data_IF_417777881664
#
_entry.id   IF_417777881664
#
_cell.length_a   1.000
_cell.length_b   1.000
_cell.length_c   1.000
_cell.angle_alpha   90.00
_cell.angle_beta   90.00
_cell.angle_gamma   90.00
#
_symmetry.space_group_name_H-M   'P 1'
#
loop_
_entity.id
_entity.type
_entity.pdbx_description
1 polymer ?
#
# COMPACT_ATOMS: atom_id res chain seq x y z
N UNK A 1 14.53 45.24 -25.56
CA UNK A 1 16.12 44.76 -26.06
C UNK A 1 17.17 45.76 -25.86
N UNK A 2 17.45 46.90 -26.38
CA UNK A 2 18.01 47.85 -25.82
C UNK A 2 17.69 49.10 -25.58
N UNK A 3 16.46 49.80 -26.12
CA UNK A 3 15.97 51.03 -25.98
C UNK A 3 15.24 50.79 -24.38
N UNK A 4 14.80 49.85 -24.19
CA UNK A 4 14.33 49.43 -22.16
C UNK A 4 15.59 49.43 -21.68
N UNK A 5 16.71 49.34 -21.83
CA UNK A 5 17.64 49.08 -20.95
C UNK A 5 17.46 48.11 -20.58
N UNK A 6 17.51 46.69 -20.88
CA UNK A 6 17.11 45.43 -20.34
C UNK A 6 18.28 44.89 -20.65
N UNK A 7 19.05 44.04 -19.84
CA UNK A 7 20.03 42.78 -20.27
C UNK A 7 19.79 41.74 -20.82
N UNK A 8 19.28 41.09 -22.14
CA UNK A 8 18.77 39.91 -22.31
C UNK A 8 19.31 38.87 -21.00
N UNK A 9 20.78 38.41 -21.00
CA UNK A 9 20.93 37.40 -19.33
C UNK A 9 19.79 37.98 -18.41
N UNK A 10 19.99 39.30 -17.97
CA UNK A 10 19.06 39.37 -16.72
C UNK A 10 17.73 39.00 -16.83
N UNK A 11 17.33 38.81 -17.94
CA UNK A 11 15.93 38.48 -18.49
C UNK A 11 15.44 37.16 -18.35
N UNK A 12 16.83 36.15 -18.84
CA UNK A 12 16.79 34.40 -18.73
C UNK A 12 16.60 34.56 -17.12
N UNK A 13 17.52 34.62 -16.27
CA UNK A 13 18.28 34.42 -14.87
C UNK A 13 16.79 34.69 -14.25
N UNK A 14 16.06 35.97 -14.59
CA UNK A 14 14.64 36.39 -13.57
C UNK A 14 13.27 35.13 -13.88
N UNK A 15 13.55 34.59 -15.49
CA UNK A 15 12.59 34.04 -16.09
C UNK A 15 12.66 32.43 -15.14
N UNK A 16 14.01 32.44 -15.13
CA UNK A 16 14.25 31.36 -14.97
C UNK A 16 14.53 30.85 -13.28
N UNK A 17 14.30 31.93 -12.00
CA UNK A 17 14.01 31.61 -11.11
C UNK A 17 12.63 31.83 -10.45
N UNK A 18 11.67 32.46 -11.60
CA UNK A 18 9.94 32.47 -11.51
C UNK A 18 9.47 31.36 -11.77
N UNK A 19 10.24 30.83 -13.15
CA UNK A 19 9.63 29.55 -12.94
C UNK A 19 9.72 28.43 -12.17
N UNK A 20 11.26 28.12 -11.30
CA UNK A 20 11.27 27.73 -10.23
C UNK A 20 10.71 27.49 -9.25
N UNK A 21 10.32 29.34 -8.97
CA UNK A 21 9.61 29.39 -7.72
C UNK A 21 7.70 29.09 -8.45
N UNK A 22 7.40 28.36 -9.60
CA UNK A 22 6.19 28.71 -9.86
C UNK A 22 5.21 29.17 -10.28
N UNK A 23 5.42 30.51 -10.23
CA UNK A 23 5.09 31.90 -10.84
C UNK A 23 4.93 32.17 -12.42
N UNK A 24 5.38 31.63 -13.04
CA UNK A 24 5.88 31.35 -14.47
C UNK A 24 5.73 29.41 -14.74
N UNK A 25 4.33 30.09 -16.01
CA UNK A 25 4.86 28.59 -16.39
C UNK A 25 5.64 28.48 -18.20
N UNK A 26 6.16 27.48 -18.00
CA UNK A 26 6.81 27.01 -19.57
C UNK A 26 6.27 25.98 -20.01
N UNK A 27 6.06 26.23 -21.66
CA UNK A 27 6.17 24.86 -22.11
C UNK A 27 6.77 25.01 -23.72
N UNK A 28 7.18 23.45 -24.30
CA UNK A 28 8.08 23.65 -25.24
C UNK A 28 7.11 23.43 -26.44
N UNK A 29 6.91 24.64 -27.41
CA UNK A 29 6.17 23.93 -28.70
C UNK A 29 7.26 24.17 -29.73
N UNK A 30 6.84 23.30 -30.82
CA UNK A 30 8.10 23.08 -31.37
C UNK A 30 9.59 23.14 -31.20
N UNK A 31 10.08 24.31 -31.98
CA UNK A 31 11.76 24.59 -31.37
C UNK A 31 12.18 25.65 -30.23
N UNK A 32 10.67 26.38 -30.27
CA UNK A 32 10.38 27.73 -29.02
C UNK A 32 9.93 27.03 -27.75
N UNK A 33 10.28 27.54 -26.60
CA UNK A 33 9.68 28.03 -25.52
C UNK A 33 9.61 28.79 -24.97
N UNK A 34 7.37 28.84 -24.51
CA UNK A 34 6.97 29.91 -24.28
C UNK A 34 6.57 30.12 -22.57
N UNK A 35 6.75 30.93 -22.26
CA UNK A 35 7.01 31.29 -20.71
C UNK A 35 5.44 32.50 -21.09
N UNK A 36 4.88 31.95 -19.26
CA UNK A 36 3.43 32.73 -19.32
C UNK A 36 3.37 32.49 -18.32
N UNK A 37 2.39 33.72 -17.31
CA UNK A 37 1.74 33.80 -16.08
C UNK A 37 0.17 34.62 -16.20
N UNK A 38 -0.92 33.58 -15.91
CA UNK A 38 -2.18 33.68 -15.89
C UNK A 38 -2.58 33.92 -14.34
N UNK A 39 -3.10 35.44 -14.40
CA UNK A 39 -3.68 35.57 -12.87
C UNK A 39 -4.57 34.28 -11.99
N UNK A 40 -5.52 33.95 -12.99
CA UNK A 40 -6.04 32.81 -12.48
C UNK A 40 -5.15 31.22 -11.70
N UNK A 41 -4.18 31.31 -12.38
CA UNK A 41 -3.51 29.82 -11.94
C UNK A 41 -3.17 29.39 -11.03
N UNK A 42 -2.60 30.24 -9.78
CA UNK A 42 -2.23 29.79 -8.53
C UNK A 42 -3.67 29.49 -8.18
N UNK A 43 -4.58 29.93 -8.23
CA UNK A 43 -6.38 29.75 -7.74
C UNK A 43 -6.64 28.61 -8.20
N UNK A 44 -6.29 27.81 -9.89
CA UNK A 44 -6.78 26.86 -10.29
C UNK A 44 -6.09 25.72 -9.85
N UNK A 45 -4.74 25.96 -9.72
CA UNK A 45 -3.58 25.38 -9.00
C UNK A 45 -3.78 24.70 -7.64
N UNK A 46 -4.29 25.62 -6.38
CA UNK A 46 -4.98 25.68 -5.01
C UNK A 46 -6.14 24.80 -5.01
N UNK A 47 -7.20 25.04 -6.33
CA UNK A 47 -8.81 24.19 -6.11
C UNK A 47 -7.93 22.86 -6.39
N UNK A 48 -7.41 22.46 -7.44
CA UNK A 48 -7.19 21.42 -8.16
C UNK A 48 -6.67 20.66 -6.54
N UNK A 49 -5.27 20.67 -5.71
CA UNK A 49 -4.71 20.47 -4.75
C UNK A 49 -5.68 20.15 -3.71
N UNK A 50 -6.87 21.03 -3.21
CA UNK A 50 -7.54 21.09 -2.36
C UNK A 50 -8.36 19.68 -2.44
N UNK A 51 -9.27 20.12 -4.11
CA UNK A 51 -10.14 18.53 -4.60
C UNK A 51 -9.52 16.99 -4.78
N UNK A 52 -8.12 17.11 -4.74
CA UNK A 52 -7.21 16.16 -4.51
C UNK A 52 -7.55 15.62 -2.99
N UNK A 53 -7.13 16.67 -1.98
CA UNK A 53 -6.87 15.98 -0.86
C UNK A 53 -8.09 16.27 0.13
N UNK A 54 -9.49 16.65 -0.78
CA UNK A 54 -10.19 16.12 -0.28
C UNK A 54 -11.04 14.84 -0.85
N UNK A 55 -10.95 14.65 -1.72
CA UNK A 55 -11.23 13.16 -1.84
C UNK A 55 -10.04 11.92 -1.38
N UNK A 56 -8.87 12.48 -1.56
CA UNK A 56 -8.21 11.12 -0.46
C UNK A 56 -8.30 11.32 1.01
N UNK A 57 -8.91 12.08 1.54
CA UNK A 57 -9.27 12.39 3.32
C UNK A 57 -10.42 11.52 3.31
N UNK A 58 -11.67 11.93 1.89
CA UNK A 58 -12.77 11.11 2.11
C UNK A 58 -12.81 9.38 1.51
N UNK A 59 -11.72 8.71 0.90
CA UNK A 59 -11.02 7.57 0.75
C UNK A 59 -10.80 7.08 2.13
N UNK A 60 -9.89 7.70 2.62
CA UNK A 60 -9.12 7.61 4.13
C UNK A 60 -9.90 7.36 5.21
N UNK A 61 -11.02 8.06 4.90
CA UNK A 61 -12.23 7.61 6.15
C UNK A 61 -13.25 6.82 5.71
N UNK A 62 -13.83 6.17 4.72
CA UNK A 62 -14.26 5.10 4.21
C UNK A 62 -13.37 3.59 4.46
N UNK A 63 -12.26 3.64 4.44
CA UNK A 63 -11.05 2.55 4.41
C UNK A 63 -11.46 2.24 5.95
N UNK A 64 -11.03 3.59 6.85
CA UNK A 64 -11.33 3.53 8.10
C UNK A 64 -12.60 3.01 8.89
N UNK A 65 -13.44 3.45 7.97
CA UNK A 65 -15.36 2.70 8.77
C UNK A 65 -15.29 1.16 8.15
N UNK A 66 -14.80 1.03 6.96
CA UNK A 66 -14.86 -0.58 7.29
C UNK A 66 -13.66 -1.68 7.89
N UNK A 67 -12.37 -0.97 7.86
CA UNK A 67 -11.57 -1.32 9.07
C UNK A 67 -12.57 -1.79 10.33
N UNK A 68 -13.09 -0.87 10.96
CA UNK A 68 -13.56 -0.58 12.25
C UNK A 68 -14.73 -1.23 11.98
N UNK A 69 -15.62 -1.42 11.14
CA UNK A 69 -17.00 -2.46 11.17
C UNK A 69 -16.50 -4.01 10.96
N UNK A 70 -15.35 -4.45 9.98
CA UNK A 70 -14.92 -5.64 10.41
C UNK A 70 -13.90 -5.98 11.94
N UNK A 71 -13.53 -4.92 12.37
CA UNK A 71 -13.30 -5.21 13.59
C UNK A 71 -14.70 -5.40 14.94
N UNK A 72 -15.42 -4.30 14.65
CA UNK A 72 -16.71 -4.68 15.49
C UNK A 72 -17.42 -6.02 14.97
N UNK A 73 -16.74 -6.52 13.93
CA UNK A 73 -17.63 -8.39 13.75
C UNK A 73 -16.92 -8.91 14.09
N UNK A 74 -15.35 -9.26 14.19
CA UNK A 74 -14.76 -10.20 14.70
C UNK A 74 -14.92 -9.96 16.03
N UNK A 75 -14.76 -8.84 16.88
CA UNK A 75 -14.86 -8.71 18.41
C UNK A 75 -16.16 -8.94 18.96
N UNK A 76 -17.34 -9.22 17.84
CA UNK A 76 -18.37 -9.55 18.57
C UNK A 76 -18.52 -10.79 18.33
N UNK A 77 -17.74 -11.90 17.55
CA UNK A 77 -17.57 -13.31 17.69
C UNK A 77 -17.29 -13.37 19.54
N UNK A 78 -18.05 -14.51 19.69
CA UNK A 78 -17.21 -14.48 20.97
C UNK A 78 -16.12 -15.70 20.95
N UNK A 79 -15.18 -14.75 21.74
CA UNK A 79 -13.74 -15.79 21.85
C UNK A 79 -14.33 -16.87 22.53
N UNK A 80 -13.93 -18.16 21.89
CA UNK A 80 -13.57 -19.07 22.79
C UNK A 80 -12.92 -18.86 24.44
N UNK A 81 -13.60 -19.29 25.07
CA UNK A 81 -13.18 -18.68 27.10
C UNK A 81 -12.04 -19.33 26.67
N UNK A 82 -10.77 -19.11 27.80
CA UNK A 82 -9.45 -19.75 27.91
C UNK A 82 -9.71 -21.17 28.00
N UNK A 83 -10.52 -21.19 28.76
CA UNK A 83 -10.58 -23.18 28.77
C UNK A 83 -11.07 -24.07 28.14
N UNK A 84 -12.21 -23.13 26.92
CA UNK A 84 -12.19 -23.88 25.75
C UNK A 84 -11.24 -23.96 24.75
N UNK A 85 -10.44 -22.83 24.89
CA UNK A 85 -9.16 -22.79 24.02
C UNK A 85 -7.87 -24.18 24.60
N UNK A 86 -7.61 -23.93 26.01
CA UNK A 86 -6.84 -25.02 26.53
C UNK A 86 -7.46 -26.49 26.50
N UNK A 87 -8.65 -26.60 26.37
CA UNK A 87 -9.33 -27.84 26.23
C UNK A 87 -9.01 -28.67 24.45
N UNK A 88 -9.34 -27.80 23.60
CA UNK A 88 -8.94 -27.58 21.92
C UNK A 88 -7.08 -27.85 22.00
N UNK A 89 -6.45 -26.66 22.98
CA UNK A 89 -5.16 -27.60 22.55
C UNK A 89 -4.48 -28.85 22.88
N UNK A 90 -5.18 -29.11 24.45
CA UNK A 90 -5.26 -30.40 24.74
C UNK A 90 -5.57 -31.48 23.96
N UNK A 91 -6.72 -31.59 23.48
CA UNK A 91 -7.01 -32.73 22.29
C UNK A 91 -6.38 -32.37 21.41
N UNK A 92 -5.58 -31.61 20.28
CA UNK A 92 -5.14 -31.61 19.59
C UNK A 92 -3.44 -31.87 19.44
N UNK A 93 -2.88 -31.59 20.85
CA UNK A 93 -1.78 -32.39 21.09
C UNK A 93 -1.64 -33.60 21.26
N UNK A 94 -3.05 -34.45 21.90
CA UNK A 94 -3.62 -35.80 22.25
C UNK A 94 -3.83 -36.87 20.83
N UNK A 95 -4.11 -35.91 19.46
CA UNK A 95 -4.54 -36.75 18.73
C UNK A 95 -3.18 -36.39 17.48
N UNK A 96 -1.99 -35.32 18.24
CA UNK A 96 -1.04 -35.77 17.14
C UNK A 96 0.03 -36.83 17.90
N UNK A 97 -0.22 -36.73 19.09
CA UNK A 97 0.75 -38.04 19.58
C UNK A 97 0.17 -39.29 19.22
N UNK A 98 -1.23 -39.06 19.27
CA UNK A 98 -1.36 -40.59 18.38
C UNK A 98 -1.85 -41.06 17.43
N UNK A 99 -1.19 -39.80 16.60
CA UNK A 99 -1.24 -40.32 14.83
C UNK A 99 -0.13 -40.24 14.92
N UNK A 100 1.38 -39.76 15.86
CA UNK A 100 2.77 -40.46 15.69
C UNK A 100 2.97 -41.77 15.98
N UNK A 101 2.45 -42.12 17.48
CA UNK A 101 2.14 -43.57 17.56
C UNK A 101 1.55 -44.56 16.47
N UNK A 102 0.49 -44.16 16.34
CA UNK A 102 0.28 -44.97 14.77
C UNK A 102 1.06 -45.35 13.68
N UNK A 103 1.78 -44.03 13.58
CA UNK A 103 2.79 -43.94 12.59
C UNK A 103 4.29 -44.76 12.70
N UNK A 104 4.29 -44.81 13.90
CA UNK A 104 5.54 -45.30 14.76
C UNK A 104 5.48 -47.17 14.14
N UNK A 105 3.81 -47.34 14.78
CA UNK A 105 3.14 -48.48 15.06
C UNK A 105 3.29 -49.49 13.70
N UNK A 106 2.81 -48.42 12.52
CA UNK A 106 3.06 -48.86 11.29
C UNK A 106 4.44 -48.80 10.98
N UNK A 107 5.37 -47.95 10.99
CA UNK A 107 6.71 -48.62 10.44
C UNK A 107 7.53 -50.22 11.26
N UNK A 108 6.93 -49.86 12.44
CA UNK A 108 7.38 -51.24 12.93
C UNK A 108 6.68 -52.18 12.52
N UNK A 109 4.90 -52.44 12.17
CA UNK A 109 4.78 -52.96 11.13
C UNK A 109 5.49 -53.51 10.04
N UNK A 110 5.40 -52.80 9.25
CA UNK A 110 5.54 -52.53 7.84
C UNK A 110 7.54 -52.32 8.02
N UNK A 111 8.22 -53.03 8.16
CA UNK A 111 9.67 -52.94 8.21
C UNK A 111 10.36 -51.98 6.95
N UNK A 112 11.35 -51.48 7.16
CA UNK A 112 11.79 -50.25 6.45
C UNK A 112 12.33 -50.61 4.75
N UNK A 113 12.66 -52.26 4.57
CA UNK A 113 12.14 -52.97 3.37
C UNK A 113 10.87 -52.89 2.67
N UNK A 114 10.19 -53.34 3.33
CA UNK A 114 8.33 -53.12 2.47
C UNK A 114 7.87 -51.72 1.69
N UNK A 115 8.44 -50.69 2.94
CA UNK A 115 7.87 -49.43 2.43
C UNK A 115 8.53 -49.03 1.77
N UNK A 116 9.75 -49.15 1.20
CA UNK A 116 10.32 -49.16 -0.01
C UNK A 116 10.32 -49.58 -1.50
N UNK A 117 9.59 -50.67 -0.66
CA UNK A 117 9.06 -51.83 -2.29
C UNK A 117 7.47 -51.15 -2.66
N UNK A 118 6.72 -51.06 -1.80
CA UNK A 118 5.27 -50.19 -2.14
C UNK A 118 5.54 -48.70 -2.37
N UNK A 119 6.89 -48.51 -2.69
CA UNK A 119 6.91 -46.95 -3.00
C UNK A 119 7.45 -47.15 -4.36
N UNK A 120 7.63 -48.17 -5.24
CA UNK A 120 8.33 -48.47 -6.48
C UNK A 120 7.45 -49.16 -7.53
N UNK A 121 6.19 -49.12 -6.45
CA UNK A 121 5.31 -49.66 -7.79
C UNK A 121 4.19 -48.08 -8.09
#
# INVERSE_FOLDING_TARGET
GKSKGVIPQAVKEVVEGLTADGEVQTDKVGSQVLFWSLPSQKASVLRAKKRKLSDEVQKMHREYDEVQAELATLSSEPAPSDRELAALRERAAAERKRRDELKVAVLERCGPGKVAEMKRQ
#
